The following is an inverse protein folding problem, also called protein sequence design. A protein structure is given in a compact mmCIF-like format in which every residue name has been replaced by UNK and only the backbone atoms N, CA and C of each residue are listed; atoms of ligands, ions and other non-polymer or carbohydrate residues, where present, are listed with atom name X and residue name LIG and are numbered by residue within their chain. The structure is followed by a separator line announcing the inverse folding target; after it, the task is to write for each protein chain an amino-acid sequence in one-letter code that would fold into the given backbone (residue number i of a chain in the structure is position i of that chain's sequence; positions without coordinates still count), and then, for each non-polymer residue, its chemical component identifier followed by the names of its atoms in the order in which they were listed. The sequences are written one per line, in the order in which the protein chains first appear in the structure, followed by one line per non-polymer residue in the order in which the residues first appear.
data_IF_513849252410
#
_entry.id   IF_513849252410
#
_cell.length_a   1.000
_cell.length_b   1.000
_cell.length_c   1.000
_cell.angle_alpha   90.00
_cell.angle_beta   90.00
_cell.angle_gamma   90.00
#
_symmetry.space_group_name_H-M   'P 1'
#
loop_
_entity.id
_entity.type
_entity.pdbx_description
1 polymer ?
#
# COMPACT_ATOMS: atom_id res chain seq x y z
N UNK A 1 14.23 2.91 34.95
CA UNK A 1 15.41 3.17 34.89
C UNK A 1 15.62 3.90 33.69
N UNK A 2 17.26 4.93 33.56
CA UNK A 2 16.81 5.99 32.92
C UNK A 2 17.35 5.26 31.62
N UNK A 3 16.42 5.58 30.25
CA UNK A 3 17.17 5.60 29.02
C UNK A 3 18.37 6.33 28.24
N UNK A 4 18.39 7.63 28.96
CA UNK A 4 19.81 8.44 28.97
C UNK A 4 20.87 7.76 29.24
N UNK A 5 21.17 7.05 30.14
CA UNK A 5 21.98 5.80 30.68
C UNK A 5 22.48 5.08 29.88
N UNK A 6 21.23 4.40 29.32
CA UNK A 6 21.72 3.02 28.60
C UNK A 6 22.45 3.82 27.22
N UNK A 7 22.10 4.94 26.66
CA UNK A 7 22.69 4.91 25.15
C UNK A 7 23.58 5.55 25.54
N UNK A 8 24.48 5.95 26.14
CA UNK A 8 25.75 7.02 26.75
C UNK A 8 26.46 5.81 26.93
N UNK A 9 26.32 4.57 27.35
CA UNK A 9 27.07 3.31 27.44
C UNK A 9 27.56 2.64 26.21
N UNK A 10 26.77 3.15 25.21
CA UNK A 10 26.54 2.11 23.93
C UNK A 10 27.54 2.86 22.94
N UNK A 11 27.95 4.65 23.10
CA UNK A 11 28.64 5.71 22.29
C UNK A 11 30.14 5.48 23.17
N UNK A 12 30.21 4.92 24.26
CA UNK A 12 31.91 4.57 24.61
C UNK A 12 32.58 3.25 23.98
N UNK A 13 32.02 2.30 23.14
CA UNK A 13 32.46 1.27 22.67
C UNK A 13 33.30 0.81 21.75
N UNK A 14 33.69 1.89 21.29
CA UNK A 14 34.20 1.74 19.82
C UNK A 14 35.80 2.51 19.70
N UNK A 15 36.29 1.30 19.99
CA UNK A 15 37.86 2.22 19.70
C UNK A 15 38.86 1.78 18.85
N UNK A 16 39.23 2.74 18.38
CA UNK A 16 40.58 2.46 17.76
C UNK A 16 41.30 1.40 16.30
N UNK A 17 41.19 1.49 15.27
CA UNK A 17 42.86 1.58 14.50
C UNK A 17 42.54 2.62 13.26
N UNK A 18 44.08 3.36 13.17
CA UNK A 18 45.31 3.32 13.57
C UNK A 18 46.15 4.40 12.39
N UNK A 19 47.38 5.33 13.00
CA UNK A 19 47.56 6.05 12.27
C UNK A 19 48.35 5.92 10.86
N UNK A 20 48.04 7.00 10.07
CA UNK A 20 49.20 6.98 8.71
C UNK A 20 49.61 8.45 8.96
N UNK A 21 50.74 8.73 8.59
CA UNK A 21 51.90 9.85 8.87
C UNK A 21 52.36 10.43 7.35
N UNK A 22 52.30 11.38 7.30
CA UNK A 22 53.00 11.87 5.66
C UNK A 22 53.20 13.11 5.57
N UNK A 23 54.07 13.83 6.09
CA UNK A 23 54.83 15.79 5.77
C UNK A 23 55.26 15.42 3.78
N UNK A 24 55.51 16.61 3.82
CA UNK A 24 55.77 17.89 3.91
C UNK A 24 55.59 19.18 2.49
N UNK A 25 55.05 19.92 3.13
CA UNK A 25 55.98 20.91 2.16
C UNK A 25 55.43 22.25 1.98
N UNK A 26 56.46 23.21 2.53
CA UNK A 26 56.25 25.01 2.48
C UNK A 26 55.82 25.50 1.19
N UNK A 27 54.99 26.97 1.11
CA UNK A 27 55.35 27.89 1.15
C UNK A 27 55.05 29.33 1.32
N UNK A 28 55.37 29.94 1.63
CA UNK A 28 55.46 31.52 0.99
C UNK A 28 54.15 32.71 1.86
N UNK A 29 54.01 33.52 2.58
CA UNK A 29 53.44 34.53 2.41
C UNK A 29 53.00 35.59 1.72
N UNK A 30 51.73 35.74 2.29
CA UNK A 30 51.05 37.43 1.82
C UNK A 30 50.51 38.20 3.23
N UNK A 31 50.91 39.42 3.50
CA UNK A 31 50.56 40.51 4.23
C UNK A 31 49.33 41.15 3.76
N UNK A 32 47.94 41.05 3.66
CA UNK A 32 46.96 42.66 4.18
C UNK A 32 46.15 42.75 5.36
N UNK A 33 46.52 43.74 5.98
CA UNK A 33 45.89 44.64 6.54
C UNK A 33 44.47 44.20 7.32
N UNK A 34 43.91 44.16 8.40
CA UNK A 34 42.97 44.66 9.12
C UNK A 34 41.53 44.86 8.43
N UNK A 35 40.70 44.23 8.62
CA UNK A 35 39.29 44.32 8.70
C UNK A 35 38.31 44.37 10.03
N UNK A 36 37.86 44.82 10.14
CA UNK A 36 36.56 44.84 11.28
C UNK A 36 35.91 43.77 11.71
N UNK A 37 36.28 42.92 13.18
CA UNK A 37 35.58 42.32 13.74
C UNK A 37 34.30 43.00 14.09
N UNK A 38 33.15 43.36 13.26
CA UNK A 38 31.55 43.68 13.79
C UNK A 38 31.49 42.02 14.68
N UNK A 39 30.65 42.30 15.84
CA UNK A 39 30.75 41.39 16.39
C UNK A 39 29.36 40.22 16.47
N UNK A 40 29.80 39.60 15.73
CA UNK A 40 28.46 38.08 15.65
C UNK A 40 27.86 38.42 16.72
N UNK A 41 26.56 38.76 16.56
CA UNK A 41 25.30 38.39 17.33
C UNK A 41 25.43 36.98 17.69
N UNK A 42 25.34 36.21 18.72
CA UNK A 42 25.76 35.12 19.23
C UNK A 42 24.07 35.17 18.80
N UNK A 43 23.75 34.36 17.94
CA UNK A 43 22.21 33.82 17.42
C UNK A 43 22.76 33.19 18.53
N UNK A 44 21.07 33.58 19.54
CA UNK A 44 20.16 32.62 20.42
C UNK A 44 19.57 31.43 19.95
N UNK A 45 20.34 30.54 19.80
CA UNK A 45 20.12 29.06 19.14
C UNK A 45 18.63 28.41 19.51
N UNK A 46 17.56 28.81 19.57
CA UNK A 46 16.58 28.31 20.13
C UNK A 46 16.43 26.94 19.62
N UNK A 47 16.73 26.01 21.22
CA UNK A 47 16.75 24.94 20.81
C UNK A 47 15.50 24.27 20.69
N UNK A 48 15.01 22.92 20.37
CA UNK A 48 13.85 22.51 20.42
C UNK A 48 14.02 20.84 20.81
N UNK A 49 13.31 20.20 21.91
CA UNK A 49 13.50 18.77 22.37
C UNK A 49 12.55 17.96 21.27
N UNK A 50 13.33 17.24 20.64
CA UNK A 50 12.94 16.30 19.57
C UNK A 50 11.65 15.29 20.62
N UNK A 51 10.56 14.95 20.38
CA UNK A 51 9.79 14.07 21.53
C UNK A 51 9.92 12.49 21.23
N UNK A 52 10.98 11.71 20.34
CA UNK A 52 11.37 11.04 20.27
C UNK A 52 12.58 11.02 21.33
N UNK A 53 13.31 11.05 20.84
CA UNK A 53 14.77 10.98 21.41
C UNK A 53 14.92 11.57 22.76
N UNK A 54 14.58 12.65 22.92
CA UNK A 54 14.38 13.30 23.98
C UNK A 54 15.67 14.02 24.16
N UNK A 55 16.62 14.45 23.11
CA UNK A 55 17.86 15.78 23.08
C UNK A 55 17.30 16.46 21.78
N UNK A 56 18.04 17.82 22.23
CA UNK A 56 18.10 18.89 21.93
C UNK A 56 18.94 19.22 20.79
N UNK A 57 18.14 20.28 19.74
CA UNK A 57 18.20 20.57 18.37
C UNK A 57 18.10 21.88 17.82
N UNK A 58 18.51 22.81 17.11
CA UNK A 58 18.36 23.41 16.40
C UNK A 58 17.34 22.96 15.58
N UNK A 59 16.54 23.81 15.27
CA UNK A 59 15.36 24.26 14.10
C UNK A 59 15.96 23.50 13.13
N UNK A 60 16.62 23.59 12.30
CA UNK A 60 17.92 22.44 11.00
C UNK A 60 18.02 21.57 11.14
N UNK A 61 17.77 21.03 12.94
CA UNK A 61 18.25 20.07 13.11
C UNK A 61 17.27 18.72 13.01
N UNK A 62 15.56 19.58 12.29
CA UNK A 62 14.44 18.49 12.81
C UNK A 62 13.58 19.47 12.06
N UNK A 63 12.23 18.44 12.25
CA UNK A 63 11.01 18.58 11.61
C UNK A 63 10.00 18.80 12.94
N UNK A 64 9.55 19.95 12.75
CA UNK A 64 8.11 20.36 12.71
C UNK A 64 6.85 20.05 12.20
N UNK A 65 6.25 19.16 12.01
CA UNK A 65 5.06 18.84 11.54
C UNK A 65 3.79 18.98 11.86
N UNK A 66 3.56 18.70 13.13
CA UNK A 66 2.45 18.86 13.54
C UNK A 66 2.39 20.16 14.58
N UNK A 67 1.61 20.67 15.23
CA UNK A 67 1.50 21.63 15.90
C UNK A 67 2.48 21.79 17.27
N UNK A 68 2.80 20.84 17.66
CA UNK A 68 2.81 20.32 19.01
C UNK A 68 4.34 19.79 19.23
N UNK A 69 4.79 19.12 18.24
CA UNK A 69 6.07 18.39 18.36
C UNK A 69 7.20 18.47 17.04
N UNK A 70 8.19 18.57 17.61
CA UNK A 70 9.53 18.37 16.80
C UNK A 70 10.29 17.05 17.08
N UNK A 71 10.49 16.59 15.40
CA UNK A 71 11.51 15.68 15.84
C UNK A 71 12.82 15.59 15.15
N UNK A 72 13.83 15.44 15.72
CA UNK A 72 15.23 15.41 14.53
C UNK A 72 15.26 14.53 13.42
N UNK A 73 15.94 14.69 12.76
CA UNK A 73 16.71 14.18 11.40
C UNK A 73 16.41 12.79 11.51
N UNK A 74 17.36 12.29 12.52
CA UNK A 74 17.48 10.87 12.63
C UNK A 74 16.82 10.08 13.26
N UNK A 75 15.96 11.19 14.15
CA UNK A 75 14.71 10.33 14.40
C UNK A 75 13.32 9.87 12.94
N UNK A 76 13.64 10.75 12.31
CA UNK A 76 12.43 10.82 10.96
C UNK A 76 12.87 10.01 10.53
N UNK A 77 14.13 9.91 9.85
CA UNK A 77 14.84 9.07 9.34
C UNK A 77 14.53 7.16 10.07
N UNK A 78 14.80 6.99 10.74
CA UNK A 78 14.19 5.61 12.17
C UNK A 78 12.73 5.57 11.56
N UNK A 79 11.80 6.17 11.67
CA UNK A 79 10.52 6.27 11.48
C UNK A 79 10.24 5.64 10.17
N UNK A 80 11.00 5.81 9.10
CA UNK A 80 10.72 5.60 8.17
C UNK A 80 11.61 3.89 7.79
N UNK A 81 12.22 3.70 8.58
CA UNK A 81 12.99 2.50 8.28
C UNK A 81 12.04 1.53 9.52
N UNK A 82 11.69 2.03 10.17
CA UNK A 82 10.28 1.32 11.14
C UNK A 82 9.21 0.62 10.47
N UNK A 83 8.64 1.76 9.79
CA UNK A 83 7.32 1.76 8.65
C UNK A 83 7.82 0.50 8.03
N UNK A 84 9.18 0.92 7.23
CA UNK A 84 9.56 -0.38 6.28
C UNK A 84 9.70 -1.58 6.73
N UNK A 85 10.04 -1.73 7.66
CA UNK A 85 10.12 -3.49 8.70
C UNK A 85 8.65 -3.97 9.02
N UNK A 86 7.90 -2.77 9.09
CA UNK A 86 6.68 -3.32 10.19
C UNK A 86 5.62 -2.61 9.32
N UNK A 87 4.36 -3.39 8.67
CA UNK A 87 3.33 -2.56 7.98
C UNK A 87 2.63 -2.49 8.65
N UNK A 88 2.72 -2.80 10.60
CA UNK A 88 1.54 -1.94 11.26
C UNK A 88 2.01 -1.01 11.91
N UNK A 89 3.39 -0.59 11.59
CA UNK A 89 4.17 0.98 12.32
C UNK A 89 4.09 1.67 10.88
N UNK A 90 3.09 1.37 9.95
CA UNK A 90 3.51 2.29 8.76
C UNK A 90 1.59 3.06 8.55
N UNK A 91 1.67 4.55 8.13
CA UNK A 91 2.84 4.84 7.80
C UNK A 91 4.08 5.65 9.00
N UNK A 92 5.19 5.89 8.36
CA UNK A 92 5.30 7.48 9.41
C UNK A 92 5.10 8.25 9.73
N UNK A 93 5.05 8.35 10.86
CA UNK A 93 4.33 9.46 11.29
C UNK A 93 4.51 10.28 13.06
N UNK A 94 4.07 11.50 12.64
CA UNK A 94 3.89 12.21 14.09
C UNK A 94 2.45 11.57 14.70
N UNK A 95 1.93 13.25 14.75
CA UNK A 95 0.04 13.42 14.99
C UNK A 95 -0.36 12.83 13.47
N UNK A 96 0.17 13.08 12.40
CA UNK A 96 0.06 13.06 11.09
C UNK A 96 0.78 12.35 10.50
N UNK A 97 0.94 11.48 9.22
CA UNK A 97 2.00 10.90 8.00
C UNK A 97 3.04 12.47 8.04
N UNK A 98 3.61 12.31 7.63
CA UNK A 98 5.28 12.84 7.31
C UNK A 98 4.98 13.30 5.90
N UNK A 99 4.54 14.37 5.63
CA UNK A 99 4.72 15.02 4.21
C UNK A 99 5.71 14.72 3.54
N UNK A 100 5.70 14.18 2.24
CA UNK A 100 6.99 13.90 1.58
C UNK A 100 7.95 14.81 1.35
N UNK A 101 7.32 15.98 0.95
CA UNK A 101 8.23 17.19 0.72
C UNK A 101 9.07 17.46 1.56
N UNK A 102 8.91 17.49 3.00
CA UNK A 102 9.96 18.20 3.60
C UNK A 102 10.75 17.38 4.57
N UNK A 103 10.06 15.55 4.32
CA UNK A 103 11.11 14.58 4.43
C UNK A 103 12.29 14.08 3.66
N UNK A 104 11.98 14.37 2.53
CA UNK A 104 11.92 13.21 1.09
C UNK A 104 13.87 13.78 1.36
N UNK A 105 14.31 14.74 1.53
CA UNK A 105 15.92 15.36 2.00
C UNK A 105 16.47 14.20 2.57
N UNK A 106 15.87 13.88 3.67
CA UNK A 106 16.26 13.25 4.29
C UNK A 106 16.63 11.64 4.42
N UNK A 107 15.89 11.11 3.23
CA UNK A 107 16.12 9.47 3.05
C UNK A 107 16.48 9.59 1.90
N UNK A 108 17.41 8.19 2.01
CA UNK A 108 18.40 7.85 0.50
C UNK A 108 17.10 7.68 -0.57
N UNK A 109 17.80 7.77 -1.58
CA UNK A 109 17.03 6.37 -3.10
C UNK A 109 16.79 5.42 -2.09
N UNK A 110 17.56 4.67 -1.59
CA UNK A 110 17.07 3.37 -1.53
C UNK A 110 15.98 3.40 -0.03
N UNK A 111 15.95 4.05 0.37
CA UNK A 111 14.42 4.05 1.71
C UNK A 111 13.53 4.27 0.93
N UNK A 112 13.47 5.87 -0.45
CA UNK A 112 12.59 6.12 -0.72
C UNK A 112 11.52 4.85 -1.52
N UNK A 113 12.60 4.07 -2.18
CA UNK A 113 11.81 2.91 -3.13
C UNK A 113 11.10 2.36 -2.14
N UNK A 114 11.63 1.76 -1.09
CA UNK A 114 11.47 0.42 0.07
C UNK A 114 10.32 1.08 0.55
N UNK A 115 10.09 2.28 0.84
CA UNK A 115 8.68 3.07 1.65
C UNK A 115 7.84 3.15 0.37
N UNK A 116 7.82 3.38 -0.74
CA UNK A 116 7.00 3.47 -1.80
C UNK A 116 5.90 1.90 -1.72
N UNK A 117 7.27 1.06 -2.15
CA UNK A 117 6.71 -0.67 -2.33
C UNK A 117 5.67 -1.13 -1.11
N UNK A 118 6.17 -0.35 0.31
CA UNK A 118 5.71 -0.51 1.78
C UNK A 118 4.17 -0.01 1.77
N UNK A 119 3.89 1.12 0.96
CA UNK A 119 2.47 2.03 0.22
C UNK A 119 1.97 1.45 -0.30
N UNK A 120 2.52 0.79 -1.44
CA UNK A 120 1.76 -0.04 -1.77
C UNK A 120 1.48 -1.31 -1.08
N UNK A 121 2.26 -2.02 -0.77
CA UNK A 121 1.12 -2.99 -0.20
C UNK A 121 0.83 -2.37 0.96
N UNK A 122 0.85 -1.63 2.13
CA UNK A 122 -0.24 -1.13 2.93
C UNK A 122 -1.46 -0.57 2.73
N UNK A 123 -1.71 0.33 1.28
CA UNK A 123 -2.94 0.38 0.80
C UNK A 123 -3.70 -0.64 -0.13
N UNK A 124 -2.83 -1.77 -0.52
CA UNK A 124 -3.57 -2.67 -1.13
C UNK A 124 -4.40 -3.94 0.05
N UNK A 125 -5.59 -4.12 -0.30
CA UNK A 125 -6.23 -5.05 0.97
C UNK A 125 -5.62 -6.12 1.05
N UNK A 126 -5.79 -6.30 2.49
CA UNK A 126 -5.20 -7.47 3.05
C UNK A 126 -5.70 -9.25 2.41
N UNK A 127 -6.68 -8.80 1.90
CA UNK A 127 -7.33 -10.32 0.77
C UNK A 127 -7.01 -10.03 -0.37
N UNK A 128 -6.19 -9.10 -0.80
CA UNK A 128 -6.17 -9.17 -2.54
C UNK A 128 -4.18 -8.60 -2.61
N UNK A 129 -3.96 -8.91 -1.36
CA UNK A 129 -2.24 -8.77 -1.44
C UNK A 129 -1.46 -9.96 -1.84
N UNK A 130 -0.51 -10.29 -2.35
CA UNK A 130 0.23 -11.37 -3.17
C UNK A 130 1.07 -11.30 -2.30
N UNK A 131 2.07 -12.11 -2.09
CA UNK A 131 3.21 -12.38 -1.00
C UNK A 131 3.73 -13.53 -2.03
N UNK A 132 5.16 -13.57 -1.82
CA UNK A 132 6.01 -14.35 -2.38
C UNK A 132 5.70 -15.70 -2.02
N UNK A 133 5.61 -16.99 -2.58
CA UNK A 133 5.23 -18.24 -1.68
C UNK A 133 6.44 -18.90 -1.13
N UNK A 134 7.67 -18.14 -1.59
CA UNK A 134 8.61 -18.94 -1.22
C UNK A 134 8.88 -18.73 0.21
N UNK A 135 9.19 -19.14 1.22
CA UNK A 135 9.14 -19.70 2.74
C UNK A 135 10.74 -18.29 3.05
N UNK A 136 11.63 -18.14 2.39
CA UNK A 136 12.85 -17.55 2.54
C UNK A 136 12.21 -16.15 1.90
N UNK A 137 11.63 -15.72 0.86
CA UNK A 137 11.56 -14.69 0.58
C UNK A 137 10.38 -13.60 1.33
N UNK A 138 8.94 -14.35 1.31
CA UNK A 138 7.89 -13.68 1.12
C UNK A 138 7.73 -12.33 1.38
N UNK A 139 8.09 -11.67 0.69
CA UNK A 139 7.87 -10.13 -0.40
C UNK A 139 6.64 -9.95 -0.39
N UNK A 140 6.32 -9.11 -0.33
CA UNK A 140 5.27 -8.45 -0.98
C UNK A 140 5.06 -7.99 -2.80
N UNK A 141 4.56 -8.63 -3.74
CA UNK A 141 4.82 -8.64 -5.18
C UNK A 141 3.82 -7.27 -5.36
N UNK A 142 4.37 -6.27 -5.96
CA UNK A 142 3.78 -5.63 -6.68
C UNK A 142 2.83 -5.60 -7.80
N UNK A 143 1.53 -5.19 -7.91
CA UNK A 143 0.36 -5.46 -8.99
C UNK A 143 1.75 -5.31 -10.39
N UNK A 144 2.28 -4.35 -10.48
CA UNK A 144 3.54 -3.86 -11.44
C UNK A 144 3.66 -5.46 -12.09
N UNK A 145 4.40 -6.53 -11.49
CA UNK A 145 4.63 -7.49 -11.23
C UNK A 145 3.22 -8.54 -11.56
N UNK A 146 2.55 -8.33 -11.92
CA UNK A 146 1.32 -9.25 -12.06
C UNK A 146 0.88 -9.26 -13.26
N UNK A 147 1.07 -10.45 -14.23
CA UNK A 147 1.08 -10.68 -15.48
C UNK A 147 -0.71 -11.40 -15.45
N UNK A 148 -1.77 -10.37 -16.08
CA UNK A 148 -3.27 -10.69 -16.18
C UNK A 148 -3.87 -11.12 -17.85
N UNK A 149 -2.74 -11.25 -18.91
CA UNK A 149 -2.82 -11.52 -20.12
C UNK A 149 -3.98 -12.40 -20.67
N UNK A 150 -3.43 -13.89 -19.81
CA UNK A 150 -3.90 -14.94 -19.66
C UNK A 150 -5.58 -14.99 -19.41
N UNK A 151 -6.27 -15.39 -20.24
CA UNK A 151 -7.99 -15.71 -20.09
C UNK A 151 -7.98 -16.89 -18.99
N UNK A 152 -7.10 -17.71 -18.28
CA UNK A 152 -7.10 -18.73 -17.36
C UNK A 152 -5.87 -18.46 -16.33
N UNK A 153 -5.70 -17.48 -16.15
CA UNK A 153 -4.62 -17.62 -15.05
C UNK A 153 -4.16 -16.42 -14.90
N UNK A 154 -3.61 -15.68 -13.75
CA UNK A 154 -3.20 -14.47 -13.52
C UNK A 154 -1.67 -14.71 -12.33
N UNK A 155 -0.54 -14.36 -13.39
CA UNK A 155 0.88 -14.74 -11.79
C UNK A 155 1.38 -13.41 -11.72
N UNK A 156 2.11 -13.69 -10.41
CA UNK A 156 2.48 -12.88 -9.76
C UNK A 156 4.53 -13.41 -9.81
N UNK A 157 5.05 -12.23 -10.82
CA UNK A 157 6.14 -12.58 -10.31
C UNK A 157 7.35 -12.09 -9.47
N UNK A 158 8.12 -12.87 -8.29
CA UNK A 158 9.09 -11.99 -7.30
C UNK A 158 10.65 -12.05 -8.03
N UNK A 159 10.96 -10.65 -7.55
CA UNK A 159 12.52 -10.84 -7.72
C UNK A 159 13.27 -11.64 -7.24
N UNK A 160 12.98 -12.51 -6.39
CA UNK A 160 13.63 -13.74 -6.70
C UNK A 160 13.51 -15.17 -7.54
N UNK A 161 12.78 -14.66 -8.47
CA UNK A 161 12.75 -15.44 -9.62
C UNK A 161 11.15 -16.97 -9.45
N UNK A 162 10.71 -16.29 -8.23
CA UNK A 162 9.38 -17.30 -7.99
C UNK A 162 8.29 -17.16 -8.62
N UNK A 163 7.34 -18.01 -8.83
CA UNK A 163 6.48 -17.14 -9.67
C UNK A 163 5.10 -17.66 -8.31
N UNK A 164 4.10 -16.91 -8.43
CA UNK A 164 3.27 -17.20 -7.24
C UNK A 164 1.58 -17.03 -7.95
N UNK A 165 0.92 -17.88 -8.32
CA UNK A 165 -0.63 -17.65 -8.67
C UNK A 165 -1.23 -16.66 -7.61
N UNK A 166 -1.95 -15.78 -8.35
CA UNK A 166 -2.41 -15.05 -7.80
C UNK A 166 -3.95 -15.56 -6.79
N UNK A 167 -4.67 -16.33 -8.01
CA UNK A 167 -6.25 -16.81 -7.29
C UNK A 167 -5.85 -17.87 -5.55
N UNK A 168 -5.16 -18.74 -6.02
CA UNK A 168 -4.86 -19.70 -4.60
C UNK A 168 -3.23 -19.05 -3.94
N UNK A 169 -2.55 -18.29 -4.08
CA UNK A 169 -1.46 -18.31 -3.16
C UNK A 169 -0.74 -18.88 -3.27
N UNK A 170 -0.35 -19.95 -4.57
CA UNK A 170 -0.08 -20.83 -4.05
C UNK A 170 1.52 -21.22 -5.05
N UNK A 171 1.94 -21.84 -5.12
CA UNK A 171 3.31 -21.43 -6.08
C UNK A 171 2.89 -22.18 -7.87
N UNK A 172 3.40 -21.28 -8.76
CA UNK A 172 2.97 -21.70 -9.73
C UNK A 172 3.68 -21.84 -10.71
N UNK A 173 3.97 -23.61 -11.08
CA UNK A 173 4.87 -23.87 -12.26
C UNK A 173 4.68 -23.97 -13.56
N UNK A 174 3.95 -23.95 -14.17
CA UNK A 174 3.53 -23.81 -15.57
C UNK A 174 2.34 -23.35 -16.08
N UNK A 175 1.79 -23.56 -17.23
CA UNK A 175 0.37 -23.59 -17.50
C UNK A 175 -0.78 -24.94 -17.31
N UNK A 176 -0.05 -25.85 -17.06
CA UNK A 176 -0.51 -27.16 -16.24
C UNK A 176 -1.50 -26.52 -15.00
N UNK A 177 -1.04 -25.54 -13.90
CA UNK A 177 -1.20 -25.33 -12.65
C UNK A 177 -2.99 -25.00 -12.83
N UNK A 178 -3.43 -25.56 -11.66
CA UNK A 178 -4.71 -25.77 -11.78
C UNK A 178 -4.96 -25.93 -10.02
N UNK A 179 -5.63 -24.20 -9.85
CA UNK A 179 -6.16 -23.91 -8.35
C UNK A 179 -7.18 -25.22 -7.41
N UNK A 180 -6.74 -26.36 -7.06
CA UNK A 180 -7.72 -27.11 -6.29
C UNK A 180 -8.23 -26.70 -5.01
N UNK A 181 -7.59 -25.20 -4.53
CA UNK A 181 -7.85 -25.24 -2.95
C UNK A 181 -8.90 -23.84 -3.84
N UNK A 182 -9.82 -23.62 -4.97
CA UNK A 182 -10.26 -22.45 -4.92
C UNK A 182 -11.37 -22.51 -4.13
N UNK A 183 -11.25 -21.86 -3.09
CA UNK A 183 -12.34 -21.21 -2.45
C UNK A 183 -12.95 -20.08 -3.47
N UNK A 184 -14.48 -20.79 -3.73
CA UNK A 184 -15.29 -20.03 -4.93
C UNK A 184 -15.50 -18.27 -3.88
N UNK A 185 -14.58 -17.35 -4.43
CA UNK A 185 -14.46 -16.24 -3.48
C UNK A 185 -16.28 -15.37 -4.15
N UNK A 186 -16.61 -15.98 -5.03
CA UNK A 186 -18.07 -15.30 -5.75
C UNK A 186 -19.39 -15.86 -4.64
N UNK A 187 -19.10 -17.83 -4.15
CA UNK A 187 -19.76 -17.65 -2.58
C UNK A 187 -19.92 -16.80 -1.58
N UNK A 188 -20.96 -16.66 -1.28
CA UNK A 188 -21.61 -15.72 -0.37
C UNK A 188 -21.07 -15.58 1.28
N UNK A 189 -19.94 -14.93 1.86
CA UNK A 189 -19.69 -15.71 3.06
C UNK A 189 -20.49 -16.03 4.15
N UNK A 190 -20.85 -16.86 4.86
CA UNK A 190 -21.52 -17.11 6.16
C UNK A 190 -21.90 -15.41 6.83
N UNK A 191 -20.91 -14.82 7.14
CA UNK A 191 -20.90 -13.63 8.06
C UNK A 191 -21.95 -12.85 7.16
N UNK A 192 -22.11 -12.78 5.92
CA UNK A 192 -22.36 -11.69 5.24
C UNK A 192 -23.47 -12.14 5.18
N UNK A 193 -24.40 -11.05 5.22
CA UNK A 193 -26.21 -11.06 5.66
C UNK A 193 -27.20 -11.58 4.42
N UNK A 194 -27.63 -12.00 4.07
CA UNK A 194 -28.75 -12.61 2.80
C UNK A 194 -28.78 -11.39 1.72
N UNK A 195 -28.84 -11.61 1.00
CA UNK A 195 -29.28 -10.87 -0.46
C UNK A 195 -30.56 -10.39 0.02
N UNK A 196 -30.28 -8.91 0.38
CA UNK A 196 -32.02 -8.38 0.17
C UNK A 196 -32.19 -7.13 -0.13
N UNK A 197 -33.15 -6.32 -0.58
CA UNK A 197 -33.12 -4.87 -1.08
C UNK A 197 -32.23 -3.82 0.25
N UNK A 198 -32.41 -4.10 1.42
CA UNK A 198 -31.94 -3.47 2.34
C UNK A 198 -30.50 -4.24 2.32
N UNK A 199 -29.77 -4.75 2.51
CA UNK A 199 -28.82 -5.29 2.18
C UNK A 199 -28.37 -6.25 0.60
N UNK A 200 -27.88 -5.21 -0.23
CA UNK A 200 -27.15 -5.61 -1.99
C UNK A 200 -25.66 -5.33 -1.91
N UNK A 201 -24.99 -6.89 -1.39
CA UNK A 201 -23.93 -7.01 -1.40
C UNK A 201 -23.47 -8.06 -2.29
N UNK A 202 -22.00 -7.66 -3.35
CA UNK A 202 -21.45 -8.77 -4.32
C UNK A 202 -20.08 -8.44 -4.18
N UNK A 203 -19.81 -9.72 -4.72
CA UNK A 203 -18.16 -9.77 -4.64
C UNK A 203 -17.59 -9.02 -6.13
N UNK A 204 -16.89 -8.02 -5.92
CA UNK A 204 -15.92 -7.68 -6.92
C UNK A 204 -15.94 -8.30 -8.49
N UNK A 205 -15.91 -8.53 -9.37
CA UNK A 205 -16.08 -9.65 -10.54
C UNK A 205 -13.79 -9.99 -10.74
N UNK A 206 -13.41 -8.06 -10.62
CA UNK A 206 -12.10 -8.84 -11.11
C UNK A 206 -11.43 -9.10 -9.82
N UNK A 207 -11.44 -8.44 -8.76
CA UNK A 207 -10.68 -8.36 -7.40
C UNK A 207 -11.59 -9.54 -6.46
N UNK A 208 -12.47 -9.80 -6.51
CA UNK A 208 -13.16 -10.69 -5.49
C UNK A 208 -13.66 -10.25 -4.06
N UNK A 209 -13.51 -9.22 -4.34
CA UNK A 209 -14.16 -7.93 -2.76
C UNK A 209 -15.27 -7.74 -2.25
N UNK A 210 -15.78 -8.13 -1.38
CA UNK A 210 -17.38 -7.75 -1.57
C UNK A 210 -17.40 -6.73 -1.01
N UNK A 211 -18.63 -6.14 -2.09
CA UNK A 211 -18.41 -4.47 -1.70
C UNK A 211 -20.44 -4.36 -1.96
N UNK A 212 -21.10 -3.74 -0.74
CA UNK A 212 -22.04 -3.07 -0.64
C UNK A 212 -22.22 -2.14 -1.44
N UNK A 213 -23.69 -1.81 -2.06
CA UNK A 213 -24.05 -1.10 -3.53
C UNK A 213 -24.88 -0.63 -2.50
N UNK A 214 -24.87 1.15 -1.71
CA UNK A 214 -25.84 1.82 -0.92
C UNK A 214 -26.51 2.53 -2.20
N UNK A 215 -25.98 2.67 -3.38
CA UNK A 215 -26.51 3.71 -4.44
C UNK A 215 -27.83 2.90 -5.10
N UNK A 216 -28.23 4.03 -6.07
CA UNK A 216 -29.37 3.33 -6.47
C UNK A 216 -28.91 3.01 -7.93
N UNK A 217 -27.68 3.61 -8.46
CA UNK A 217 -27.23 3.67 -10.08
C UNK A 217 -26.30 2.25 -10.05
N UNK A 218 -26.68 1.13 -11.01
CA UNK A 218 -26.01 0.09 -11.26
C UNK A 218 -24.63 -0.01 -11.59
N UNK A 219 -24.20 1.26 -12.16
CA UNK A 219 -22.46 1.51 -11.73
C UNK A 219 -21.58 1.34 -10.71
N UNK A 220 -20.84 0.49 -10.77
CA UNK A 220 -20.02 -0.08 -9.42
C UNK A 220 -18.79 0.31 -10.30
N UNK A 221 -17.99 1.26 -9.00
CA UNK A 221 -16.81 1.47 -9.07
C UNK A 221 -15.96 0.64 -8.09
N UNK A 222 -14.73 -0.71 -8.12
CA UNK A 222 -14.47 -1.52 -7.29
C UNK A 222 -13.65 -0.42 -6.39
N UNK A 223 -13.97 -0.13 -4.83
CA UNK A 223 -12.76 1.09 -4.07
C UNK A 223 -12.20 0.28 -4.08
N UNK A 224 -11.53 -0.81 -4.43
CA UNK A 224 -9.95 -1.56 -4.21
C UNK A 224 -9.45 -1.96 -5.35
N UNK A 225 -9.90 -2.22 -6.40
CA UNK A 225 -8.85 -2.62 -7.53
C UNK A 225 -9.51 -1.57 -8.52
N UNK A 226 -10.30 -0.46 -8.41
CA UNK A 226 -11.33 0.25 -9.09
C UNK A 226 -11.59 -0.09 -10.85
N UNK A 227 -12.00 -1.82 -10.75
CA UNK A 227 -12.99 -1.74 -11.53
C UNK A 227 -14.23 -1.32 -11.78
N UNK A 228 -14.43 -0.86 -12.83
CA UNK A 228 -15.60 -0.67 -12.80
C UNK A 228 -16.88 -1.63 -13.49
N UNK A 229 -17.97 -1.71 -13.18
CA UNK A 229 -18.65 -2.66 -13.66
C UNK A 229 -20.44 -2.52 -13.31
N UNK A 230 -20.97 -3.57 -13.86
CA UNK A 230 -22.47 -3.30 -13.63
C UNK A 230 -22.94 -4.15 -12.44
N UNK A 231 -23.66 -3.38 -11.87
CA UNK A 231 -23.60 -4.54 -10.19
C UNK A 231 -24.47 -5.54 -10.59
N UNK A 232 -25.41 -5.65 -11.30
CA UNK A 232 -26.75 -6.84 -12.27
C UNK A 232 -26.52 -7.85 -12.82
N UNK A 233 -25.41 -7.28 -13.59
CA UNK A 233 -24.46 -8.54 -14.45
C UNK A 233 -22.92 -8.70 -14.23
N UNK A 234 -22.14 -7.78 -13.01
CA UNK A 234 -21.06 -7.93 -13.19
C UNK A 234 -20.06 -8.37 -14.51
N UNK A 235 -20.70 -7.61 -15.73
CA UNK A 235 -19.99 -7.35 -16.87
C UNK A 235 -19.06 -5.69 -16.58
N UNK A 236 -17.76 -6.07 -17.21
CA UNK A 236 -17.11 -4.84 -17.02
C UNK A 236 -17.89 -3.49 -17.91
N UNK A 237 -18.10 -2.23 -16.85
CA UNK A 237 -18.49 -1.19 -17.60
C UNK A 237 -17.30 -0.54 -18.67
N UNK A 238 -18.30 -0.44 -20.09
CA UNK A 238 -18.05 -0.26 -21.16
C UNK A 238 -17.53 1.34 -21.35
N UNK A 239 -16.81 2.33 -22.78
CA UNK A 239 -17.89 3.43 -23.44
C UNK A 239 -18.68 3.13 -23.72
N UNK A 240 -19.85 2.11 -23.93
CA UNK A 240 -20.55 1.92 -24.46
C UNK A 240 -22.38 2.22 -23.69
N UNK A 241 -21.71 2.30 -22.10
CA UNK A 241 -22.33 2.89 -20.90
C UNK A 241 -23.19 1.60 -20.47
N UNK A 242 -24.53 1.87 -20.53
CA UNK A 242 -25.47 1.78 -19.50
C UNK A 242 -25.68 0.00 -20.43
N UNK A 243 -25.82 -1.26 -19.39
CA UNK A 243 -26.16 -2.21 -19.85
C UNK A 243 -27.57 -2.88 -20.37
N UNK A 244 -28.24 -1.21 -21.02
CA UNK A 244 -29.80 -1.76 -21.44
C UNK A 244 -30.07 -2.77 -22.45
N UNK A 245 -28.97 -2.74 -23.55
CA UNK A 245 -29.88 -3.58 -25.05
C UNK A 245 -29.42 -4.91 -24.63
N UNK A 246 -28.74 -5.51 -23.27
CA UNK A 246 -28.71 -6.50 -22.64
C UNK A 246 -29.51 -6.88 -21.51
N UNK A 247 -30.72 -5.68 -20.88
CA UNK A 247 -31.68 -5.71 -20.29
C UNK A 247 -31.21 -5.57 -18.86
N UNK A 248 -30.13 -4.65 -18.54
CA UNK A 248 -30.24 -4.68 -17.31
C UNK A 248 -30.95 -3.32 -17.13
N UNK A 249 -31.48 -3.25 -15.67
CA UNK A 249 -32.20 -1.62 -15.20
C UNK A 249 -31.24 -0.69 -14.56
N UNK A 250 -31.51 -0.07 -14.91
CA UNK A 250 -30.60 1.53 -14.70
C UNK A 250 -30.23 2.11 -13.38
N UNK A 251 -31.28 1.36 -12.67
CA UNK A 251 -31.27 1.35 -10.54
C UNK A 251 -31.57 0.18 -10.36
N UNK A 252 -31.51 -0.14 -9.12
CA UNK A 252 -31.90 -1.01 -8.36
C UNK A 252 -31.85 -2.81 -9.17
N UNK A 253 -32.61 -3.76 -8.51
CA UNK A 253 -32.60 -5.06 -9.28
C UNK A 253 -32.96 -5.29 -10.38
N UNK A 254 -33.59 -6.25 -11.00
CA UNK A 254 -34.64 -6.58 -12.15
C UNK A 254 -35.83 -6.43 -11.23
N UNK A 255 -37.11 -5.86 -12.14
CA UNK A 255 -38.07 -5.70 -11.72
C UNK A 255 -38.63 -7.10 -11.28
N UNK A 256 -38.86 -7.91 -11.92
CA UNK A 256 -39.15 -9.43 -12.12
C UNK A 256 -38.73 -10.25 -10.57
N UNK A 257 -37.21 -9.45 -10.02
CA UNK A 257 -36.90 -10.48 -9.11
C UNK A 257 -36.05 -11.43 -9.06
N UNK A 258 -35.88 -12.07 -7.83
CA UNK A 258 -35.11 -13.51 -7.89
C UNK A 258 -35.76 -14.67 -7.49
N UNK A 259 -35.26 -16.06 -8.26
CA UNK A 259 -36.20 -16.86 -7.34
C UNK A 259 -34.97 -17.15 -6.37
N UNK A 260 -35.39 -18.72 -5.56
CA UNK A 260 -34.92 -18.86 -4.33
C UNK A 260 -33.63 -19.96 -4.57
N UNK A 261 -33.19 -19.95 -5.83
CA UNK A 261 -31.34 -20.08 -6.17
C UNK A 261 -30.85 -19.19 -6.70
N UNK A 262 -31.33 -17.90 -6.52
CA UNK A 262 -30.54 -16.64 -6.48
C UNK A 262 -30.59 -16.14 -8.20
N UNK A 263 -31.32 -17.18 -9.39
CA UNK A 263 -31.45 -16.24 -10.48
C UNK A 263 -32.65 -15.36 -10.99
N UNK A 264 -32.32 -14.48 -11.91
CA UNK A 264 -33.43 -13.92 -12.60
C UNK A 264 -34.96 -14.38 -12.64
N UNK A 265 -35.61 -13.91 -12.30
CA UNK A 265 -37.11 -14.46 -12.94
C UNK A 265 -37.08 -14.32 -14.21
N UNK A 266 -36.66 -13.68 -14.94
CA UNK A 266 -37.04 -12.44 -16.35
C UNK A 266 -36.02 -13.38 -17.46
N UNK A 267 -36.08 -13.25 -18.65
CA UNK A 267 -35.97 -13.56 -19.98
C UNK A 267 -34.10 -14.26 -19.73
N UNK A 268 -33.38 -13.41 -19.19
CA UNK A 268 -31.91 -13.49 -19.08
C UNK A 268 -31.66 -14.49 -17.99
N UNK A 269 -32.19 -14.91 -17.00
CA UNK A 269 -31.65 -16.01 -15.84
C UNK A 269 -30.70 -16.26 -15.65
N UNK A 270 -29.99 -14.88 -15.17
CA UNK A 270 -28.51 -14.69 -14.40
C UNK A 270 -28.54 -14.60 -13.34
N UNK A 271 -27.62 -15.41 -12.31
CA UNK A 271 -27.76 -15.86 -11.20
C UNK A 271 -26.94 -14.05 -10.78
N UNK A 272 -27.64 -13.52 -9.50
CA UNK A 272 -27.49 -12.46 -8.87
C UNK A 272 -25.93 -12.13 -8.33
N UNK A 273 -25.01 -13.45 -7.83
CA UNK A 273 -23.96 -12.97 -7.00
C UNK A 273 -22.67 -13.52 -8.23
N UNK A 274 -23.31 -14.46 -9.25
CA UNK A 274 -22.01 -14.64 -10.22
C UNK A 274 -22.36 -14.09 -11.89
N UNK A 275 -23.16 -13.41 -12.06
CA UNK A 275 -23.49 -12.46 -13.28
C UNK A 275 -24.30 -14.01 -14.67
N UNK A 276 -23.58 -15.22 -14.18
CA UNK A 276 -24.07 -16.29 -15.13
C UNK A 276 -25.55 -16.97 -15.05
N UNK A 277 -25.96 -17.42 -16.18
CA UNK A 277 -27.28 -18.06 -16.88
C UNK A 277 -27.07 -19.87 -15.62
N UNK A 278 -28.00 -20.51 -15.78
CA UNK A 278 -27.80 -21.78 -15.30
C UNK A 278 -27.22 -23.08 -16.38
N UNK A 279 -26.79 -22.31 -17.60
CA UNK A 279 -25.83 -22.48 -18.54
C UNK A 279 -24.55 -22.32 -18.53
N UNK A 280 -24.10 -21.26 -17.08
CA UNK A 280 -22.61 -20.67 -17.14
C UNK A 280 -22.43 -19.51 -17.87
N UNK A 281 -23.70 -19.04 -18.92
CA UNK A 281 -23.13 -17.76 -19.63
C UNK A 281 -23.56 -16.56 -19.33
N UNK A 282 -22.70 -16.08 -19.28
CA UNK A 282 -23.07 -14.09 -18.43
C UNK A 282 -23.62 -13.32 -19.46
N UNK A 283 -23.76 -13.31 -20.98
CA UNK A 283 -25.02 -12.99 -21.76
C UNK A 283 -24.83 -13.75 -22.93
N UNK A 284 -26.43 -13.98 -23.90
CA UNK A 284 -26.56 -14.81 -24.70
C UNK A 284 -25.80 -15.70 -25.05
#
# INVERSE_FOLDING_TARGET
MNRKAWRKARKSATKTVGDIVVSDAEDQTAHTEGLSTEPRLAEDTIEYECCICRDDFPFSGGVAHCEEHFTCNSCVVDAYNAAIADIDAFPAQCCSPFPRPIVEHLLSPKVRVAYSLRAEEHYTPRAIRVYCVNEQCRSYIPKSCVEDDHPLFTVARCSCGTNTCVGCKNEWEDEEHRCTDYVDDTVRPEWLPEYSASCRAKACPNCRMWMEHKEACNHMTCHYCHHEFCFVCLQPWTSEGFHQDAGCPSYGDPEEGYDNEGYELGGRGLHRDTGYNRMGLNRF
#
